data_IF_652098295405
#
_entry.id   IF_652098295405
#
_cell.length_a   1.000
_cell.length_b   1.000
_cell.length_c   1.000
_cell.angle_alpha   90.00
_cell.angle_beta   90.00
_cell.angle_gamma   90.00
#
_symmetry.space_group_name_H-M   'P 1'
#
loop_
_entity.id
_entity.type
_entity.pdbx_description
1 polymer ?
#
# COMPACT_ATOMS: atom_id res chain seq x y z
N UNK A 1 -44.38 26.80 13.56
CA UNK A 1 -43.24 26.14 14.19
C UNK A 1 -42.93 25.31 13.20
N UNK A 2 -42.09 25.35 12.38
CA UNK A 2 -41.33 24.87 11.08
C UNK A 2 -40.02 24.16 11.56
N UNK A 3 -39.95 22.69 11.76
CA UNK A 3 -38.67 21.87 11.94
C UNK A 3 -38.13 21.26 10.69
N UNK A 4 -37.37 22.56 10.35
CA UNK A 4 -36.23 22.41 8.87
C UNK A 4 -35.15 20.78 9.65
N UNK A 5 -35.39 19.92 8.97
CA UNK A 5 -34.56 18.56 9.49
C UNK A 5 -33.05 19.18 8.20
N UNK A 6 -32.17 19.29 8.89
CA UNK A 6 -30.73 19.75 8.82
C UNK A 6 -29.97 18.10 8.19
N UNK A 7 -30.11 17.40 7.16
CA UNK A 7 -29.43 16.39 6.62
C UNK A 7 -28.73 16.91 5.96
N UNK A 8 -27.57 16.77 6.79
CA UNK A 8 -26.08 17.16 6.28
C UNK A 8 -25.92 16.08 5.15
N UNK A 9 -25.98 16.51 3.85
CA UNK A 9 -25.09 15.04 3.23
C UNK A 9 -24.10 15.05 3.39
N UNK A 10 -23.85 13.77 3.53
CA UNK A 10 -22.97 12.62 3.82
C UNK A 10 -23.09 12.01 2.37
N UNK A 11 -22.90 13.04 1.45
CA UNK A 11 -22.84 12.03 -0.04
C UNK A 11 -21.69 11.39 -0.02
N UNK A 12 -21.89 10.01 0.44
CA UNK A 12 -20.88 8.66 -0.23
C UNK A 12 -20.41 9.21 -1.51
N UNK A 13 -19.13 9.58 -1.47
CA UNK A 13 -18.70 9.12 -3.03
C UNK A 13 -17.82 8.05 -3.16
N UNK A 14 -19.03 7.52 -4.19
CA UNK A 14 -18.49 6.14 -4.79
C UNK A 14 -17.27 6.16 -5.55
N UNK A 15 -15.98 5.78 -4.72
CA UNK A 15 -14.81 5.64 -5.16
C UNK A 15 -15.05 4.90 -6.28
N UNK A 16 -14.93 5.41 -7.66
CA UNK A 16 -14.50 4.29 -8.55
C UNK A 16 -12.98 3.90 -8.67
N UNK A 17 -13.42 2.06 -8.10
CA UNK A 17 -11.99 1.77 -8.27
C UNK A 17 -11.28 1.43 -9.20
N UNK A 18 -10.39 2.15 -9.81
CA UNK A 18 -9.41 1.96 -10.40
C UNK A 18 -9.27 0.63 -10.98
N UNK A 19 -9.31 -0.04 -12.43
CA UNK A 19 -9.04 -1.45 -12.70
C UNK A 19 -7.42 -1.70 -12.22
N UNK A 20 -7.23 -2.99 -11.10
CA UNK A 20 -6.09 -3.45 -11.30
C UNK A 20 -5.20 -3.25 -12.25
N UNK A 21 -3.93 -3.03 -11.92
CA UNK A 21 -3.06 -3.06 -13.27
C UNK A 21 -1.80 -3.91 -13.25
N UNK A 22 -1.46 -4.96 -13.95
CA UNK A 22 -0.70 -6.06 -13.58
C UNK A 22 0.69 -5.68 -14.72
N UNK A 23 2.01 -5.71 -13.86
CA UNK A 23 2.99 -5.61 -14.66
C UNK A 23 4.28 -6.85 -14.55
N UNK A 24 5.00 -6.93 -15.30
CA UNK A 24 5.52 -8.67 -15.43
C UNK A 24 6.79 -8.57 -14.79
N UNK A 25 7.10 -7.31 -13.88
CA UNK A 25 8.37 -7.25 -13.00
C UNK A 25 7.63 -6.43 -11.67
N UNK A 26 8.33 -7.00 -10.53
CA UNK A 26 7.77 -6.73 -9.59
C UNK A 26 8.28 -5.11 -8.70
N UNK A 27 9.18 -4.72 -9.81
CA UNK A 27 9.86 -3.38 -9.59
C UNK A 27 9.24 -2.32 -10.38
N UNK A 28 8.89 -3.05 -11.24
CA UNK A 28 7.34 -1.29 -11.60
C UNK A 28 6.13 -1.28 -10.76
N UNK A 29 5.79 -2.27 -10.14
CA UNK A 29 4.69 -2.13 -9.52
C UNK A 29 4.94 -1.24 -8.40
N UNK A 30 5.60 -0.79 -7.70
CA UNK A 30 6.09 -0.16 -6.65
C UNK A 30 6.59 1.52 -6.60
N UNK A 31 6.60 1.69 -8.17
CA UNK A 31 7.18 3.10 -8.67
C UNK A 31 5.84 4.47 -8.29
N UNK A 32 5.77 4.77 -7.42
CA UNK A 32 5.15 5.67 -7.25
C UNK A 32 3.49 5.23 -6.52
N UNK A 33 3.86 4.24 -5.87
CA UNK A 33 2.69 3.25 -5.04
C UNK A 33 2.98 3.91 -3.42
N UNK A 34 1.37 4.39 -3.20
CA UNK A 34 1.54 4.63 -1.39
C UNK A 34 2.08 3.31 -0.59
N UNK A 35 1.95 1.98 -0.93
CA UNK A 35 1.99 1.28 0.07
C UNK A 35 2.74 -0.43 -0.51
N UNK A 36 3.60 -1.04 -0.33
CA UNK A 36 3.56 -2.10 -0.70
C UNK A 36 2.82 -3.68 -0.15
N UNK A 37 2.15 -4.56 -0.96
CA UNK A 37 1.70 -5.69 -0.46
C UNK A 37 2.35 -6.66 -1.03
N UNK A 38 2.89 -7.66 -0.07
CA UNK A 38 3.55 -8.63 -0.72
C UNK A 38 2.40 -10.07 -0.07
N UNK A 39 1.53 -10.41 -0.92
CA UNK A 39 0.56 -11.85 -0.54
C UNK A 39 1.00 -13.09 -0.65
N UNK A 40 2.52 -12.91 -1.09
CA UNK A 40 3.05 -14.76 -1.54
C UNK A 40 4.20 -14.86 -0.54
N UNK A 41 4.55 -16.04 -0.43
CA UNK A 41 5.81 -16.89 0.49
C UNK A 41 6.77 -16.85 -0.41
N UNK A 42 6.93 -16.37 -1.84
CA UNK A 42 8.08 -16.60 -2.90
C UNK A 42 9.61 -16.21 -2.17
N UNK A 43 10.22 -16.94 -2.11
CA UNK A 43 11.76 -17.13 -1.91
C UNK A 43 12.39 -15.97 -2.68
N UNK A 44 12.32 -15.23 -3.80
CA UNK A 44 12.64 -13.93 -3.81
C UNK A 44 12.14 -12.51 -3.18
N UNK A 45 11.00 -13.24 -2.63
CA UNK A 45 10.98 -11.61 -1.75
C UNK A 45 11.02 -11.58 -0.05
N UNK A 46 12.11 -12.67 0.34
CA UNK A 46 12.47 -12.76 1.40
C UNK A 46 13.66 -11.71 1.59
N UNK A 47 14.46 -11.60 1.19
CA UNK A 47 15.48 -10.38 0.68
C UNK A 47 15.52 -9.57 -0.30
N UNK A 48 14.45 -8.53 -0.63
CA UNK A 48 14.38 -8.03 -1.66
C UNK A 48 15.87 -6.41 -1.33
N UNK A 49 15.48 -5.71 -2.34
CA UNK A 49 16.51 -3.92 -2.30
C UNK A 49 15.66 -3.46 -1.75
N UNK A 50 15.71 -3.39 -0.26
CA UNK A 50 14.96 -2.12 0.46
C UNK A 50 14.93 -0.94 -0.12
N UNK A 51 16.31 -0.65 -0.17
CA UNK A 51 16.62 1.01 -0.42
C UNK A 51 15.95 1.34 -2.07
N UNK A 52 15.90 0.59 -2.79
CA UNK A 52 15.27 0.76 -4.11
C UNK A 52 14.11 0.86 -3.89
N UNK A 53 12.90 0.05 -2.79
CA UNK A 53 11.61 -0.03 -2.46
C UNK A 53 11.44 1.26 -2.06
N UNK A 54 12.14 1.42 -0.99
CA UNK A 54 11.69 2.95 -0.10
C UNK A 54 11.81 4.27 -1.12
N UNK A 55 12.65 4.33 -1.86
CA UNK A 55 13.00 5.17 -2.65
C UNK A 55 11.72 5.56 -3.95
N UNK A 56 11.32 4.33 -3.91
CA UNK A 56 10.50 4.00 -5.39
C UNK A 56 8.60 4.55 -4.87
N UNK A 57 8.52 4.77 -3.39
CA UNK A 57 7.04 4.23 -2.90
C UNK A 57 6.97 5.96 -2.33
N UNK A 58 5.52 6.34 -2.45
CA UNK A 58 5.22 7.56 -2.05
C UNK A 58 5.11 7.49 -0.65
N UNK A 59 5.47 6.61 0.31
CA UNK A 59 4.82 6.17 1.85
C UNK A 59 5.70 5.04 2.14
N UNK A 60 6.89 4.92 2.59
CA UNK A 60 7.60 3.35 2.39
C UNK A 60 6.78 2.73 3.27
N UNK A 61 5.76 2.05 3.03
CA UNK A 61 4.94 1.38 3.80
C UNK A 61 5.09 -0.02 3.30
N UNK A 62 5.04 -0.90 3.87
CA UNK A 62 5.37 -2.65 3.76
C UNK A 62 3.65 -3.37 4.38
N UNK A 63 3.07 -4.26 3.79
CA UNK A 63 2.31 -5.42 4.35
C UNK A 63 2.73 -6.85 3.86
N UNK A 64 3.15 -7.40 4.37
CA UNK A 64 3.15 -8.87 3.98
C UNK A 64 2.12 -9.51 4.74
N UNK A 65 1.52 -10.76 3.71
CA UNK A 65 0.65 -11.44 4.73
C UNK A 65 2.16 -12.93 5.40
N UNK A 66 3.02 -13.10 5.12
CA UNK A 66 3.57 -14.56 6.11
C UNK A 66 4.72 -14.18 6.60
N UNK A 67 4.58 -13.54 7.51
CA UNK A 67 5.19 -12.84 8.91
C UNK A 67 6.73 -12.88 8.00
N UNK A 68 7.06 -12.67 6.41
CA UNK A 68 8.60 -12.56 6.20
C UNK A 68 9.83 -11.85 6.42
N UNK A 69 9.58 -10.02 7.76
CA UNK A 69 10.12 -9.69 7.78
C UNK A 69 10.06 -9.09 9.25
N UNK A 70 11.13 -9.10 9.51
CA UNK A 70 11.18 -9.04 11.24
C UNK A 70 10.92 -7.14 11.19
N UNK A 71 9.95 -6.80 12.07
CA UNK A 71 9.58 -5.37 12.42
C UNK A 71 10.51 -4.46 12.90
N UNK A 72 11.17 -4.81 13.37
CA UNK A 72 12.60 -4.16 14.57
C UNK A 72 13.45 -3.99 13.20
N UNK A 73 13.62 -5.12 11.82
CA UNK A 73 14.65 -4.55 10.82
C UNK A 73 14.26 -3.39 10.27
N UNK A 74 12.90 -3.61 9.60
CA UNK A 74 12.06 -2.28 8.99
C UNK A 74 12.19 -1.47 9.71
N UNK A 75 12.13 -0.77 10.63
CA UNK A 75 12.31 0.20 11.49
C UNK A 75 13.52 1.03 11.17
N UNK A 76 14.22 -0.02 11.65
CA UNK A 76 15.71 0.55 10.90
C UNK A 76 15.96 1.59 10.04
N UNK A 77 15.56 0.40 9.17
CA UNK A 77 15.39 1.08 7.44
C UNK A 77 14.57 2.15 6.97
N UNK A 78 13.96 2.97 8.06
CA UNK A 78 12.58 3.70 7.96
C UNK A 78 11.52 3.34 7.30
N UNK A 79 10.70 2.13 7.36
CA UNK A 79 9.86 1.28 6.39
C UNK A 79 8.83 1.33 7.66
#
# INVERSE_FOLDING_TARGET
MSLSSKTNGLRLRRATAQPARARKNCEDVQQGADALAICTGWPHFRAPDFDTIKSSLNHPLIFHGRNLYDPAFLEILGI
#
